data_IF_194692029046
#
_entry.id   IF_194692029046
#
_cell.length_a   1.000
_cell.length_b   1.000
_cell.length_c   1.000
_cell.angle_alpha   90.00
_cell.angle_beta   90.00
_cell.angle_gamma   90.00
#
_symmetry.space_group_name_H-M   'P 1'
#
loop_
_entity.id
_entity.type
_entity.pdbx_description
1 polymer ?
#
# COMPACT_ATOMS: atom_id res chain seq x y z
N UNK A 1 -45.73 -9.18 -62.86
CA UNK A 1 -45.47 -8.31 -61.39
C UNK A 1 -44.67 -9.51 -60.67
N UNK A 2 -43.00 -8.73 -61.06
CA UNK A 2 -42.08 -9.78 -60.71
C UNK A 2 -41.63 -8.79 -59.48
N UNK A 3 -41.40 -9.54 -58.23
CA UNK A 3 -41.03 -9.46 -56.63
C UNK A 3 -39.81 -9.03 -56.83
N UNK A 4 -39.29 -8.14 -56.89
CA UNK A 4 -37.30 -7.93 -56.73
C UNK A 4 -37.38 -8.12 -54.95
N UNK A 5 -36.35 -9.39 -54.97
CA UNK A 5 -36.07 -9.33 -53.32
C UNK A 5 -34.93 -8.56 -53.18
N UNK A 6 -34.65 -7.90 -52.42
CA UNK A 6 -33.35 -6.97 -51.93
C UNK A 6 -33.05 -7.90 -50.92
N UNK A 7 -31.50 -8.28 -51.08
CA UNK A 7 -30.47 -8.99 -49.85
C UNK A 7 -30.13 -8.09 -49.23
N UNK A 8 -29.97 -7.86 -47.65
CA UNK A 8 -29.66 -6.93 -47.13
C UNK A 8 -28.37 -7.80 -46.86
N UNK A 9 -26.71 -7.22 -47.59
CA UNK A 9 -25.66 -8.42 -46.59
C UNK A 9 -25.31 -7.89 -45.69
N UNK A 10 -25.43 -8.29 -44.51
CA UNK A 10 -24.68 -8.01 -42.95
C UNK A 10 -23.47 -7.96 -43.49
N UNK A 11 -22.72 -7.13 -43.46
CA UNK A 11 -21.08 -7.12 -43.59
C UNK A 11 -21.03 -7.12 -41.85
N UNK A 12 -20.89 -8.35 -40.92
CA UNK A 12 -20.32 -8.25 -39.99
C UNK A 12 -18.73 -8.14 -40.18
N UNK A 13 -18.49 -6.99 -39.82
CA UNK A 13 -17.04 -6.16 -39.02
C UNK A 13 -16.58 -7.04 -38.31
N UNK A 14 -15.46 -8.10 -37.78
CA UNK A 14 -15.05 -8.94 -36.54
C UNK A 14 -14.23 -7.57 -35.94
N UNK A 15 -15.02 -7.66 -34.63
CA UNK A 15 -14.38 -6.97 -32.92
C UNK A 15 -13.09 -7.37 -33.31
N UNK A 16 -11.97 -6.52 -33.76
CA UNK A 16 -10.83 -6.91 -33.50
C UNK A 16 -10.79 -6.64 -31.91
N UNK A 17 -10.55 -7.47 -31.23
CA UNK A 17 -10.24 -7.15 -29.66
C UNK A 17 -8.78 -7.12 -29.90
N UNK A 18 -8.52 -5.64 -29.74
CA UNK A 18 -7.10 -5.13 -29.66
C UNK A 18 -7.17 -5.89 -28.35
N UNK A 19 -5.90 -6.80 -28.54
CA UNK A 19 -5.07 -7.18 -27.50
C UNK A 19 -4.27 -6.22 -26.88
N UNK A 20 -4.39 -5.84 -25.51
CA UNK A 20 -3.71 -4.79 -25.52
C UNK A 20 -2.23 -5.09 -25.33
N UNK A 21 -1.33 -4.74 -26.39
CA UNK A 21 -0.59 -5.06 -26.21
C UNK A 21 0.72 -4.56 -24.83
N UNK A 22 1.11 -5.61 -24.54
CA UNK A 22 2.05 -5.62 -23.55
C UNK A 22 3.53 -5.74 -23.74
N UNK A 23 4.40 -4.61 -23.19
CA UNK A 23 5.94 -4.34 -23.61
C UNK A 23 7.14 -4.46 -22.64
N UNK A 24 8.04 -4.54 -22.64
CA UNK A 24 8.83 -4.70 -21.40
C UNK A 24 10.28 -3.42 -21.93
N UNK A 25 10.13 -2.33 -20.86
CA UNK A 25 10.86 -1.75 -21.29
C UNK A 25 12.55 -1.75 -21.33
N UNK A 26 13.23 -1.34 -21.15
CA UNK A 26 15.16 -0.97 -20.87
C UNK A 26 14.88 -0.92 -19.57
N UNK A 27 14.13 -0.36 -18.94
CA UNK A 27 14.47 0.11 -17.19
C UNK A 27 14.00 -1.31 -16.46
N UNK A 28 13.21 -2.43 -17.11
CA UNK A 28 12.55 -3.84 -16.40
C UNK A 28 10.86 -2.88 -16.04
N UNK A 29 10.68 -2.56 -16.85
CA UNK A 29 9.10 -2.05 -16.95
C UNK A 29 8.37 -2.55 -17.80
N UNK A 30 6.82 -3.45 -16.99
CA UNK A 30 6.27 -3.26 -18.00
C UNK A 30 5.33 -2.62 -18.14
N UNK A 31 4.74 -2.40 -19.74
CA UNK A 31 4.08 -1.23 -19.98
C UNK A 31 2.30 -2.22 -20.79
N UNK A 32 1.72 -1.85 -20.09
CA UNK A 32 0.35 -2.62 -21.16
C UNK A 32 -0.43 -1.55 -21.32
N UNK A 33 -1.65 -1.72 -22.75
CA UNK A 33 -2.66 -0.65 -22.91
C UNK A 33 -2.00 0.49 -23.39
N UNK A 34 -2.60 1.34 -24.33
CA UNK A 34 -2.58 2.55 -24.79
C UNK A 34 -3.36 3.95 -24.66
N UNK A 35 -2.93 4.78 -25.18
CA UNK A 35 -3.43 6.26 -24.84
C UNK A 35 -3.98 6.27 -23.31
N UNK A 36 -4.90 6.49 -22.81
CA UNK A 36 -5.83 6.59 -21.29
C UNK A 36 -5.81 5.31 -20.85
N UNK A 37 -5.68 4.09 -21.50
CA UNK A 37 -5.85 3.04 -20.80
C UNK A 37 -4.07 2.51 -20.14
N UNK A 38 -3.25 3.35 -20.68
CA UNK A 38 -1.57 2.91 -19.96
C UNK A 38 -1.59 2.20 -18.77
N UNK A 39 -1.00 1.35 -18.89
CA UNK A 39 -0.59 1.10 -16.74
C UNK A 39 1.13 0.52 -17.25
N UNK A 40 1.31 0.81 -15.98
CA UNK A 40 2.82 0.74 -16.01
C UNK A 40 3.41 -0.23 -14.78
N UNK A 41 3.90 -1.71 -14.88
CA UNK A 41 4.32 -2.67 -13.40
C UNK A 41 5.61 -2.06 -13.06
N UNK A 42 6.20 -2.22 -12.11
CA UNK A 42 7.22 -2.87 -11.19
C UNK A 42 7.04 -4.88 -11.55
N UNK A 43 8.14 -5.35 -12.12
CA UNK A 43 7.99 -7.25 -11.81
C UNK A 43 8.39 -7.56 -10.69
N UNK A 44 7.19 -8.29 -9.94
CA UNK A 44 7.75 -8.83 -8.76
C UNK A 44 8.99 -10.16 -9.12
N UNK A 45 9.69 -10.39 -8.06
CA UNK A 45 11.09 -11.03 -8.62
C UNK A 45 11.50 -12.17 -7.24
N UNK A 46 10.15 -12.50 -6.68
CA UNK A 46 10.52 -13.30 -5.51
C UNK A 46 10.35 -14.45 -6.02
N UNK A 47 10.98 -15.36 -5.16
CA UNK A 47 10.72 -17.18 -6.14
C UNK A 47 9.66 -17.30 -4.21
N UNK A 48 9.07 -18.64 -4.84
CA UNK A 48 7.56 -19.33 -4.15
C UNK A 48 8.29 -19.48 -2.96
N UNK A 49 9.80 -20.11 -2.51
CA UNK A 49 10.09 -20.48 -1.18
C UNK A 49 10.50 -19.61 -0.58
N UNK A 50 10.77 -18.14 -1.11
CA UNK A 50 11.36 -17.25 -0.48
C UNK A 50 10.47 -16.22 0.80
N UNK A 51 11.34 -15.33 1.16
CA UNK A 51 10.60 -14.09 1.88
C UNK A 51 9.98 -14.78 3.61
N UNK A 52 10.59 -15.86 3.78
CA UNK A 52 9.98 -16.62 5.16
C UNK A 52 11.02 -16.04 6.37
N UNK A 53 11.86 -15.39 5.81
CA UNK A 53 12.66 -14.14 7.11
C UNK A 53 11.45 -13.10 7.73
N UNK A 54 10.65 -13.16 6.49
CA UNK A 54 9.63 -11.97 6.72
C UNK A 54 8.84 -12.64 8.23
N UNK A 55 8.11 -13.53 7.94
CA UNK A 55 7.45 -14.26 8.81
C UNK A 55 7.87 -14.65 10.27
N UNK A 56 9.32 -15.42 10.03
CA UNK A 56 10.25 -15.75 11.12
C UNK A 56 10.03 -14.12 12.27
N UNK A 57 10.50 -12.98 11.50
CA UNK A 57 10.41 -11.73 12.10
C UNK A 57 9.68 -11.28 12.71
N UNK A 58 8.03 -11.44 12.07
CA UNK A 58 7.08 -11.21 12.83
C UNK A 58 6.71 -12.22 13.78
N UNK A 59 6.37 -13.14 13.74
CA UNK A 59 6.60 -13.95 14.72
C UNK A 59 7.25 -13.82 15.88
N UNK A 60 8.85 -13.10 16.08
CA UNK A 60 9.15 -12.67 17.00
C UNK A 60 8.47 -11.93 17.83
N UNK A 61 8.21 -10.67 16.93
CA UNK A 61 6.94 -10.08 17.49
C UNK A 61 6.07 -9.99 18.95
N UNK A 62 5.18 -11.26 18.18
CA UNK A 62 4.37 -12.07 18.78
C UNK A 62 5.16 -12.76 20.26
N UNK A 63 6.56 -13.26 19.61
CA UNK A 63 6.66 -14.24 20.65
C UNK A 63 7.09 -12.74 22.06
N UNK A 64 7.83 -12.24 22.11
CA UNK A 64 7.82 -10.65 22.46
C UNK A 64 6.85 -9.79 23.25
N UNK A 65 6.15 -9.90 22.98
CA UNK A 65 4.76 -9.30 23.14
C UNK A 65 3.73 -10.44 23.98
N UNK A 66 3.74 -11.20 23.47
CA UNK A 66 3.09 -12.20 24.40
C UNK A 66 1.14 -11.83 23.93
N UNK A 67 0.20 -11.77 24.27
CA UNK A 67 -1.10 -12.08 24.78
C UNK A 67 -1.38 -10.80 24.87
N UNK A 68 -0.33 -9.77 25.08
CA UNK A 68 -0.30 -8.32 26.19
C UNK A 68 -0.93 -7.24 24.32
N UNK A 69 -0.19 -7.92 22.93
CA UNK A 69 -0.58 -7.21 22.08
C UNK A 69 -0.82 -8.08 20.59
N UNK A 70 -2.02 -7.71 20.20
CA UNK A 70 -2.35 -8.21 19.09
C UNK A 70 -1.48 -7.90 17.49
N UNK A 71 -1.10 -9.36 17.31
CA UNK A 71 -0.33 -8.54 15.74
C UNK A 71 -0.52 -9.31 14.79
N UNK A 72 -0.33 -8.37 13.57
CA UNK A 72 -1.27 -8.74 12.38
C UNK A 72 -0.23 -8.59 11.18
N UNK A 73 -0.25 -9.35 10.29
CA UNK A 73 0.78 -9.51 9.02
C UNK A 73 -0.37 -9.25 8.09
N UNK A 74 0.43 -8.02 7.40
CA UNK A 74 -0.60 -8.01 6.01
C UNK A 74 0.65 -7.11 5.05
N UNK A 75 0.66 -8.28 3.99
CA UNK A 75 1.18 -8.31 3.03
C UNK A 75 0.52 -7.67 1.47
N UNK A 76 0.77 -6.53 0.87
CA UNK A 76 0.14 -5.66 0.55
C UNK A 76 0.63 -6.17 -1.03
N UNK A 77 0.13 -6.56 -2.16
CA UNK A 77 -0.28 -6.93 -3.54
C UNK A 77 0.53 -5.47 -4.61
N UNK A 78 0.85 -5.66 -5.27
CA UNK A 78 1.42 -4.67 -5.98
C UNK A 78 0.57 -4.98 -7.62
N UNK A 79 0.16 -3.58 -8.32
CA UNK A 79 -0.50 -3.68 -9.31
C UNK A 79 -0.31 -4.84 -10.20
N UNK A 80 0.64 -5.74 -10.20
CA UNK A 80 1.25 -6.53 -11.37
C UNK A 80 0.42 -7.94 -10.64
N UNK A 81 0.24 -7.93 -9.66
CA UNK A 81 -0.44 -9.09 -9.11
C UNK A 81 -1.78 -8.99 -9.59
N UNK A 82 -2.48 -8.28 -9.65
CA UNK A 82 -3.94 -8.23 -10.43
C UNK A 82 -3.91 -7.91 -11.42
N UNK A 83 -3.20 -6.90 -12.44
CA UNK A 83 -3.62 -6.58 -13.62
C UNK A 83 -2.71 -7.00 -14.63
N UNK A 84 -1.72 -7.91 -14.72
CA UNK A 84 -0.62 -8.29 -15.64
C UNK A 84 -1.30 -9.06 -16.52
N UNK A 85 -1.37 -8.72 -17.31
CA UNK A 85 -2.13 -9.62 -18.74
C UNK A 85 -1.69 -10.74 -18.81
N UNK A 86 -1.95 -12.10 -19.62
CA UNK A 86 -1.60 -13.26 -19.77
C UNK A 86 0.26 -13.67 -20.61
N UNK A 87 0.04 -12.64 -21.22
CA UNK A 87 1.34 -12.38 -22.51
C UNK A 87 2.45 -11.55 -21.38
N UNK A 88 2.32 -11.06 -20.62
CA UNK A 88 3.51 -10.61 -19.94
C UNK A 88 3.61 -11.16 -18.77
N UNK A 89 2.84 -12.28 -18.48
CA UNK A 89 2.98 -13.05 -16.99
C UNK A 89 4.55 -13.66 -16.70
N UNK A 90 5.43 -14.16 -18.01
CA UNK A 90 6.55 -14.58 -18.41
C UNK A 90 7.59 -13.54 -17.53
N UNK A 91 7.21 -12.41 -17.98
CA UNK A 91 7.90 -11.26 -17.02
C UNK A 91 8.11 -10.53 -15.91
N UNK A 92 7.11 -11.12 -14.60
CA UNK A 92 6.89 -11.76 -13.46
C UNK A 92 6.70 -12.65 -12.35
N UNK A 93 6.77 -12.97 -11.65
CA UNK A 93 6.90 -13.83 -10.45
C UNK A 93 5.50 -14.22 -10.00
N UNK A 94 4.90 -15.11 -9.41
CA UNK A 94 3.86 -15.50 -8.56
C UNK A 94 3.72 -15.02 -7.54
N UNK A 95 3.59 -13.49 -7.37
CA UNK A 95 3.35 -13.02 -6.36
C UNK A 95 2.45 -13.29 -5.23
N UNK A 96 1.26 -14.19 -5.74
CA UNK A 96 -0.09 -14.35 -4.63
C UNK A 96 0.66 -16.08 -3.82
N UNK A 97 1.65 -16.94 -4.64
CA UNK A 97 2.11 -18.09 -4.34
C UNK A 97 3.28 -18.03 -3.25
N UNK A 98 4.00 -16.92 -3.44
CA UNK A 98 5.22 -16.33 -2.68
C UNK A 98 4.49 -15.75 -1.29
N UNK A 99 3.72 -14.85 -1.49
CA UNK A 99 3.09 -14.11 -0.03
C UNK A 99 2.01 -15.42 0.59
N UNK A 100 1.20 -16.59 0.06
CA UNK A 100 0.94 -17.59 1.07
C UNK A 100 1.92 -18.25 1.48
N UNK A 101 2.88 -18.30 0.91
CA UNK A 101 4.03 -19.32 1.10
C UNK A 101 4.62 -18.80 2.67
N UNK A 102 4.79 -16.93 2.32
CA UNK A 102 4.67 -16.75 3.62
C UNK A 102 4.05 -17.04 4.91
N UNK A 103 2.90 -16.97 4.41
CA UNK A 103 1.96 -16.73 5.59
C UNK A 103 1.39 -18.08 6.32
N UNK A 104 1.87 -19.34 5.52
CA UNK A 104 2.27 -20.87 6.00
C UNK A 104 2.85 -20.48 6.83
N UNK A 105 4.20 -20.11 6.88
CA UNK A 105 5.28 -19.80 7.82
C UNK A 105 4.89 -19.21 9.12
N UNK A 106 3.24 -17.99 9.46
CA UNK A 106 3.36 -17.34 10.24
C UNK A 106 2.69 -18.31 11.66
N UNK A 107 3.12 -18.06 12.72
CA UNK A 107 2.54 -18.76 13.91
C UNK A 107 1.45 -18.57 13.96
N UNK A 108 0.04 -19.55 14.65
CA UNK A 108 -1.19 -19.06 14.78
C UNK A 108 -1.55 -18.49 15.09
N UNK A 109 -1.01 -17.55 16.54
CA UNK A 109 -1.22 -16.39 17.29
C UNK A 109 -0.98 -15.11 16.36
N UNK A 110 -0.45 -14.57 15.26
CA UNK A 110 -0.71 -13.80 14.19
C UNK A 110 -1.23 -14.07 13.26
N UNK A 111 -2.23 -12.90 13.20
CA UNK A 111 -3.09 -12.81 12.09
C UNK A 111 -3.23 -12.35 10.67
N UNK A 112 -3.16 -13.41 10.22
CA UNK A 112 -2.73 -12.82 8.39
C UNK A 112 -3.85 -12.48 8.05
N UNK A 113 -3.90 -11.23 7.20
CA UNK A 113 -4.65 -10.44 6.51
C UNK A 113 -4.23 -10.46 4.96
N UNK A 114 -4.70 -11.46 4.33
CA UNK A 114 -4.94 -11.85 2.61
C UNK A 114 -5.96 -10.82 2.19
N UNK A 115 -5.09 -9.71 1.47
CA UNK A 115 -5.75 -8.94 0.39
C UNK A 115 -5.72 -9.69 -0.63
N UNK A 116 -5.57 -10.64 -1.27
CA UNK A 116 -5.72 -10.66 -2.93
C UNK A 116 -6.86 -10.83 -2.89
N UNK A 117 -7.80 -11.73 -2.61
CA UNK A 117 -9.40 -11.70 -2.69
C UNK A 117 -10.07 -10.33 -3.16
N UNK A 118 -9.38 -9.42 -1.90
CA UNK A 118 -10.48 -8.20 -2.20
C UNK A 118 -9.79 -7.34 -2.91
N UNK A 119 -8.24 -7.80 -3.66
CA UNK A 119 -7.77 -6.59 -4.77
C UNK A 119 -8.69 -6.82 -5.86
N UNK A 120 -8.73 -8.78 -5.95
CA UNK A 120 -9.10 -9.07 -7.69
C UNK A 120 -11.06 -8.44 -7.33
N UNK A 121 -11.78 -8.67 -6.21
CA UNK A 121 -12.83 -8.00 -6.07
C UNK A 121 -13.44 -6.76 -6.68
N UNK A 122 -12.17 -5.69 -6.33
CA UNK A 122 -12.21 -4.42 -6.27
C UNK A 122 -11.39 -4.45 -7.64
N UNK A 123 -11.14 -5.20 -8.56
CA UNK A 123 -10.42 -4.80 -9.57
C UNK A 123 -10.56 -3.65 -10.70
N UNK A 124 -11.58 -3.73 -10.45
CA UNK A 124 -12.29 -2.72 -11.95
C UNK A 124 -12.55 -1.41 -11.32
N UNK A 125 -12.35 -1.18 -10.19
CA UNK A 125 -12.59 0.22 -10.03
C UNK A 125 -11.05 1.05 -9.23
N UNK A 126 -10.46 1.86 -9.45
CA UNK A 126 -9.47 2.46 -9.27
C UNK A 126 -8.62 2.83 -8.17
N UNK A 127 -8.69 1.06 -7.60
CA UNK A 127 -7.95 0.43 -6.41
C UNK A 127 -6.07 0.94 -6.14
N UNK A 128 -5.46 0.85 -7.59
CA UNK A 128 -4.13 1.15 -7.93
C UNK A 128 -4.01 1.87 -9.04
N UNK A 129 -3.22 3.06 -8.82
CA UNK A 129 -2.77 4.16 -9.96
C UNK A 129 -2.08 3.59 -11.30
N UNK A 130 -2.20 3.92 -12.47
CA UNK A 130 -1.68 3.49 -13.76
C UNK A 130 -0.62 3.72 -13.90
N UNK A 131 0.05 5.28 -13.43
CA UNK A 131 1.40 5.81 -13.75
C UNK A 131 2.19 6.01 -12.43
N UNK A 132 1.66 5.30 -11.01
CA UNK A 132 2.59 5.40 -9.95
C UNK A 132 2.77 4.21 -9.76
N UNK A 133 3.93 3.62 -8.94
CA UNK A 133 4.05 2.53 -8.56
C UNK A 133 3.15 2.14 -7.50
N UNK A 134 2.50 3.06 -6.72
CA UNK A 134 1.68 2.37 -5.32
C UNK A 134 0.15 2.47 -5.91
N UNK A 135 -0.65 1.42 -4.55
CA UNK A 135 -1.46 2.05 -5.06
C UNK A 135 -2.46 2.96 -4.72
N UNK A 136 -4.07 3.38 -5.48
CA UNK A 136 -4.44 4.40 -4.94
C UNK A 136 -5.01 4.15 -3.96
N UNK A 137 -5.67 5.72 -3.47
CA UNK A 137 -6.52 5.58 -2.14
C UNK A 137 -7.08 4.74 -1.37
N UNK A 138 -8.09 4.53 -2.70
CA UNK A 138 -9.33 3.38 -2.70
C UNK A 138 -8.86 1.96 -2.27
N UNK A 139 -7.52 1.39 -3.02
CA UNK A 139 -7.07 0.44 -2.75
C UNK A 139 -6.63 0.19 -1.06
N UNK A 140 -6.32 1.58 -1.00
CA UNK A 140 -5.72 1.41 0.77
C UNK A 140 -7.13 1.55 1.73
N UNK A 141 -8.02 1.88 1.41
CA UNK A 141 -9.30 1.83 1.77
C UNK A 141 -10.21 0.59 2.16
N UNK A 142 -10.25 -0.30 1.14
CA UNK A 142 -10.39 -1.71 1.50
C UNK A 142 -9.51 -2.36 2.27
N UNK A 143 -8.27 -1.89 2.40
CA UNK A 143 -7.40 -3.20 2.70
C UNK A 143 -7.69 -2.83 4.22
N UNK A 144 -7.60 -1.31 4.82
CA UNK A 144 -7.69 -0.96 5.84
C UNK A 144 -9.42 -1.81 6.66
N UNK A 145 -9.86 -1.18 6.01
CA UNK A 145 -11.42 -2.25 6.03
C UNK A 145 -11.45 -3.69 6.37
N UNK A 146 -10.61 -4.43 5.55
CA UNK A 146 -10.50 -5.94 6.30
C UNK A 146 -9.74 -5.88 7.41
N UNK A 147 -8.63 -4.85 7.47
CA UNK A 147 -8.24 -4.97 8.79
C UNK A 147 -8.96 -4.55 9.88
N UNK A 148 -9.63 -3.84 9.83
CA UNK A 148 -10.54 -3.22 10.98
C UNK A 148 -11.30 -4.22 11.09
N UNK A 149 -11.80 -5.50 10.30
CA UNK A 149 -12.72 -6.03 10.52
C UNK A 149 -12.35 -7.37 11.49
N UNK A 150 -11.08 -7.71 10.70
CA UNK A 150 -9.81 -8.94 11.20
C UNK A 150 -9.63 -8.51 13.07
N UNK A 151 -9.83 -6.77 12.89
CA UNK A 151 -9.17 -6.26 14.64
C UNK A 151 -10.42 -6.76 15.48
N UNK A 152 -11.62 -6.78 14.63
CA UNK A 152 -13.51 -6.38 15.26
C UNK A 152 -13.11 -5.39 15.87
N UNK A 153 -13.14 -4.06 14.72
CA UNK A 153 -13.48 -2.60 15.18
C UNK A 153 -14.12 -2.27 14.26
N UNK A 154 -14.81 -1.18 14.48
CA UNK A 154 -15.77 -0.52 13.78
C UNK A 154 -15.01 0.53 12.58
N UNK A 155 -15.42 0.36 11.35
CA UNK A 155 -14.76 0.78 10.20
C UNK A 155 -15.82 1.79 9.79
N UNK A 156 -15.34 3.39 9.47
CA UNK A 156 -16.84 3.87 8.71
C UNK A 156 -15.92 3.67 7.34
N UNK A 157 -18.11 3.83 7.00
CA UNK A 157 -18.03 3.67 5.41
C UNK A 157 -17.66 5.31 4.29
N UNK A 158 -17.29 4.87 3.51
CA UNK A 158 -16.75 6.07 2.47
C UNK A 158 -17.61 6.93 2.35
N UNK A 159 -18.72 7.00 2.44
CA UNK A 159 -19.75 8.08 2.20
C UNK A 159 -19.29 9.04 3.51
N UNK A 160 -18.92 8.55 4.57
CA UNK A 160 -18.39 9.43 5.40
C UNK A 160 -17.49 10.03 5.61
N UNK A 161 -16.63 10.12 4.15
CA UNK A 161 -15.24 11.05 4.06
C UNK A 161 -15.78 11.99 2.83
N UNK A 162 -14.58 13.16 3.14
CA UNK A 162 -14.60 14.14 1.81
C UNK A 162 -13.60 13.49 1.00
N UNK A 163 -14.83 13.31 -0.33
CA UNK A 163 -13.52 13.35 -1.58
C UNK A 163 -13.16 14.58 -2.12
N UNK A 164 -11.31 14.42 -2.47
CA UNK A 164 -10.70 15.45 -3.17
C UNK A 164 -9.88 14.38 -4.22
N UNK A 165 -9.85 15.66 -5.46
CA UNK A 165 -9.31 15.22 -6.56
C UNK A 165 -8.11 16.07 -6.54
N UNK A 166 -7.15 15.59 -7.06
CA UNK A 166 -5.71 16.21 -7.75
C UNK A 166 -5.80 15.78 -9.30
N UNK A 167 -5.97 16.65 -10.47
CA UNK A 167 -6.09 16.26 -11.66
C UNK A 167 -4.69 15.92 -12.71
N UNK A 168 -4.25 15.39 -13.62
CA UNK A 168 -3.42 15.15 -14.61
C UNK A 168 -2.02 14.75 -13.67
N UNK A 169 -2.51 13.86 -13.12
CA UNK A 169 -1.43 12.95 -12.13
C UNK A 169 -0.42 11.85 -13.16
N UNK A 170 0.79 12.35 -13.23
CA UNK A 170 1.47 11.82 -13.42
C UNK A 170 3.13 10.83 -12.34
N UNK A 171 2.77 9.78 -12.00
CA UNK A 171 3.62 9.48 -10.85
C UNK A 171 5.07 8.93 -11.46
N UNK A 172 5.27 8.06 -10.51
CA UNK A 172 7.08 7.70 -10.36
C UNK A 172 7.01 6.58 -11.54
N UNK A 173 6.36 5.62 -12.10
CA UNK A 173 6.10 4.99 -13.26
C UNK A 173 7.03 5.60 -14.31
N UNK A 174 6.80 6.81 -14.45
CA UNK A 174 7.46 7.62 -15.76
C UNK A 174 8.67 7.54 -15.50
N UNK A 175 9.47 8.06 -14.13
CA UNK A 175 10.57 8.43 -13.86
C UNK A 175 11.16 7.13 -13.88
N UNK A 176 10.57 5.76 -13.75
CA UNK A 176 11.30 4.43 -14.12
C UNK A 176 11.42 3.87 -14.99
N UNK A 177 10.41 4.32 -15.87
CA UNK A 177 10.50 3.38 -17.37
C UNK A 177 11.19 4.41 -18.28
N UNK A 178 10.74 6.03 -18.48
CA UNK A 178 11.37 6.39 -18.92
C UNK A 178 10.42 6.87 -20.51
N UNK A 179 9.31 5.93 -20.37
CA UNK A 179 8.45 5.76 -21.48
C UNK A 179 7.16 6.92 -21.74
N UNK A 180 7.59 7.52 -22.89
CA UNK A 180 6.42 8.60 -22.94
C UNK A 180 5.01 8.47 -23.04
N UNK A 181 4.38 7.03 -22.92
CA UNK A 181 3.44 6.20 -23.11
C UNK A 181 2.89 6.75 -21.53
N UNK A 182 3.30 6.43 -20.83
CA UNK A 182 2.55 6.93 -19.34
C UNK A 182 3.03 8.01 -19.15
N UNK A 183 4.14 8.65 -19.22
CA UNK A 183 3.59 10.17 -19.13
C UNK A 183 2.57 10.83 -19.79
N UNK A 184 2.33 10.68 -21.14
CA UNK A 184 0.90 11.12 -21.87
C UNK A 184 -1.10 10.31 -21.71
N UNK A 185 -0.42 9.40 -20.34
CA UNK A 185 -1.54 8.92 -19.90
C UNK A 185 -1.97 9.43 -18.40
N UNK A 186 -2.16 10.73 -18.21
CA UNK A 186 -2.37 11.50 -16.75
C UNK A 186 -3.53 10.82 -16.23
N UNK A 187 -3.71 10.96 -15.02
CA UNK A 187 -4.80 10.20 -14.57
C UNK A 187 -5.48 10.85 -13.12
N UNK A 188 -6.95 10.83 -12.48
CA UNK A 188 -6.86 11.29 -11.39
C UNK A 188 -6.14 10.83 -10.09
N UNK A 189 -5.49 11.65 -9.36
CA UNK A 189 -5.07 10.82 -7.71
C UNK A 189 -6.93 11.48 -7.02
N UNK A 190 -7.63 10.57 -6.49
CA UNK A 190 -8.59 10.51 -5.57
C UNK A 190 -8.51 9.95 -4.32
N UNK A 191 -8.06 11.04 -3.27
CA UNK A 191 -7.93 10.90 -2.11
C UNK A 191 -9.51 10.92 -1.11
N UNK A 192 -9.20 10.64 0.16
CA UNK A 192 -10.74 10.49 0.84
C UNK A 192 -10.35 11.09 2.26
N UNK A 193 -11.37 12.33 2.83
CA UNK A 193 -10.28 12.88 4.38
C UNK A 193 -11.89 12.36 4.90
N UNK A 194 -11.47 12.04 6.26
CA UNK A 194 -12.49 11.33 7.05
C UNK A 194 -13.30 12.63 8.11
N UNK A 195 -14.74 12.41 8.30
CA UNK A 195 -15.51 13.29 8.73
C UNK A 195 -16.50 13.12 9.91
N UNK A 196 -16.11 14.03 10.81
CA UNK A 196 -16.96 13.25 11.92
C UNK A 196 -15.93 12.56 13.17
N UNK A 197 -14.72 12.60 13.01
CA UNK A 197 -13.68 12.26 13.94
C UNK A 197 -12.31 13.02 13.90
N UNK A 198 -12.48 13.97 15.01
CA UNK A 198 -11.43 15.22 15.65
C UNK A 198 -10.04 14.13 15.34
N UNK A 199 -8.72 15.06 14.75
CA UNK A 199 -7.54 14.27 15.24
C UNK A 199 -5.93 15.55 15.26
N UNK A 200 -5.38 15.26 15.61
CA UNK A 200 -3.84 15.80 15.67
C UNK A 200 -2.87 14.50 15.40
N UNK A 201 -2.00 15.37 14.49
CA UNK A 201 -0.75 14.70 13.69
C UNK A 201 0.86 15.18 14.74
N UNK A 202 1.42 14.28 15.28
CA UNK A 202 2.60 15.24 15.61
C UNK A 202 3.67 14.20 15.41
N UNK A 203 4.87 14.77 14.51
CA UNK A 203 5.88 14.28 13.78
C UNK A 203 7.13 14.34 14.47
N UNK A 204 7.64 12.97 15.01
CA UNK A 204 8.84 12.77 15.26
C UNK A 204 10.12 12.65 14.61
N UNK A 205 11.15 13.34 14.19
CA UNK A 205 12.06 13.49 13.20
C UNK A 205 13.31 13.10 14.17
N UNK A 206 14.19 12.57 13.73
CA UNK A 206 15.55 12.14 14.18
C UNK A 206 16.46 11.65 13.11
N UNK A 207 17.90 11.94 12.96
CA UNK A 207 18.95 11.98 11.92
C UNK A 207 19.96 10.53 12.49
N UNK A 208 20.48 9.99 11.46
CA UNK A 208 21.01 9.00 11.54
C UNK A 208 22.43 8.99 11.41
N UNK A 209 23.07 8.79 12.23
CA UNK A 209 24.65 8.75 12.28
C UNK A 209 25.06 7.73 11.19
N UNK A 210 26.29 7.50 10.72
CA UNK A 210 26.95 6.47 9.60
C UNK A 210 26.68 5.16 9.94
N UNK A 211 26.39 4.77 11.33
CA UNK A 211 26.09 3.49 12.18
C UNK A 211 24.60 3.06 12.41
N UNK A 212 23.49 4.02 11.67
CA UNK A 212 22.48 3.99 11.45
C UNK A 212 21.68 4.28 12.96
N UNK A 213 22.10 4.96 14.28
CA UNK A 213 22.04 4.83 15.33
C UNK A 213 21.85 6.75 15.52
N UNK A 214 20.83 6.96 16.35
CA UNK A 214 19.89 8.05 16.47
C UNK A 214 21.28 9.06 17.04
N UNK A 215 21.91 10.30 16.42
CA UNK A 215 22.13 11.34 16.99
C UNK A 215 21.86 12.54 17.22
N UNK A 216 20.81 12.44 16.60
CA UNK A 216 20.38 13.96 16.96
C UNK A 216 18.64 13.84 17.13
N UNK A 217 17.56 13.94 17.53
CA UNK A 217 16.21 14.28 17.56
C UNK A 217 15.46 15.39 18.24
N UNK A 218 15.04 15.63 17.50
CA UNK A 218 14.05 16.95 17.46
C UNK A 218 12.93 16.86 18.11
N UNK A 219 12.68 17.80 18.83
CA UNK A 219 11.62 18.01 19.92
C UNK A 219 10.20 17.51 18.67
N UNK A 220 9.18 16.91 18.78
CA UNK A 220 7.93 16.65 18.62
C UNK A 220 7.19 17.88 18.15
N UNK A 221 7.23 18.11 16.87
CA UNK A 221 6.33 18.83 16.17
C UNK A 221 4.93 18.26 15.58
N UNK A 222 3.99 19.58 15.56
CA UNK A 222 2.62 19.20 15.08
C UNK A 222 2.50 19.86 13.85
N UNK A 223 1.75 19.24 13.32
CA UNK A 223 1.77 19.06 11.56
C UNK A 223 0.58 18.73 11.30
N UNK A 224 -0.23 18.58 9.92
CA UNK A 224 -1.04 17.84 9.22
C UNK A 224 -0.61 16.66 8.92
N UNK A 225 -1.90 15.94 8.71
CA UNK A 225 -2.05 14.61 8.37
C UNK A 225 -1.77 14.65 6.76
N UNK A 226 -2.90 15.39 6.39
CA UNK A 226 -2.90 15.61 4.48
C UNK A 226 -2.53 16.90 4.12
N UNK A 227 -1.68 16.46 3.17
CA UNK A 227 -1.19 17.63 2.42
C UNK A 227 -1.94 17.86 1.32
N UNK A 228 -1.83 18.94 0.64
CA UNK A 228 -2.45 19.72 -0.90
C UNK A 228 -1.49 19.75 -1.60
N UNK A 229 -1.63 18.96 -3.08
CA UNK A 229 -0.98 19.55 -4.14
C UNK A 229 -1.74 20.07 -5.20
N UNK A 230 -1.22 20.61 -6.06
CA UNK A 230 -1.73 21.50 -7.48
C UNK A 230 -1.96 19.83 -8.27
N UNK A 231 -2.73 20.20 -9.10
CA UNK A 231 -3.34 19.27 -9.71
C UNK A 231 -1.81 19.45 -11.22
N UNK A 232 -1.32 18.30 -11.97
CA UNK A 232 -0.37 17.56 -12.71
C UNK A 232 1.26 17.54 -11.37
N UNK A 233 0.77 17.82 -10.56
CA UNK A 233 2.08 17.31 -9.27
C UNK A 233 2.16 15.78 -9.39
N UNK A 234 3.03 15.42 -9.65
CA UNK A 234 4.11 14.23 -9.40
C UNK A 234 4.33 13.38 -7.96
N UNK A 235 4.20 14.43 -7.21
CA UNK A 235 3.84 14.33 -5.50
C UNK A 235 2.41 13.91 -4.25
N UNK A 236 1.50 13.88 -5.26
CA UNK A 236 0.44 13.46 -5.10
C UNK A 236 0.53 12.74 -3.61
N UNK A 237 0.58 11.41 -4.13
CA UNK A 237 0.87 10.42 -3.43
C UNK A 237 1.32 10.91 -1.68
N UNK A 238 2.39 11.93 -2.08
CA UNK A 238 2.76 12.27 -0.73
C UNK A 238 1.57 13.25 0.35
N UNK A 239 0.54 13.50 -0.30
CA UNK A 239 -0.81 13.83 0.70
C UNK A 239 -1.06 13.35 2.26
N UNK A 240 -0.77 12.09 2.06
CA UNK A 240 -0.63 10.99 3.41
C UNK A 240 0.76 11.49 4.26
N UNK A 241 0.26 12.24 5.12
CA UNK A 241 2.00 12.69 5.74
C UNK A 241 2.87 13.26 5.65
N UNK A 242 2.72 14.06 4.18
CA UNK A 242 4.15 14.48 3.55
C UNK A 242 4.81 13.72 3.39
N UNK A 243 4.64 12.09 3.00
CA UNK A 243 5.56 10.65 2.51
C UNK A 243 5.92 10.15 3.38
N UNK A 244 7.02 9.68 3.51
CA UNK A 244 8.09 8.69 4.39
C UNK A 244 8.23 9.38 5.70
N UNK A 245 8.19 9.21 6.87
CA UNK A 245 9.19 10.28 7.96
C UNK A 245 9.53 8.96 8.91
N UNK A 246 10.37 9.47 10.02
CA UNK A 246 10.61 8.42 11.03
C UNK A 246 9.35 7.72 11.80
N UNK A 247 8.87 8.89 12.29
CA UNK A 247 7.31 8.35 13.31
C UNK A 247 6.25 9.45 12.95
N UNK A 248 5.29 9.41 12.79
CA UNK A 248 4.25 10.08 12.63
C UNK A 248 3.00 9.48 13.60
N UNK A 249 3.00 10.03 14.69
CA UNK A 249 1.79 9.55 15.73
C UNK A 249 0.20 10.31 15.52
N UNK A 250 -0.80 10.04 15.14
CA UNK A 250 -2.00 10.22 15.10
C UNK A 250 -2.91 10.05 16.12
N UNK A 251 -3.60 11.00 17.23
CA UNK A 251 -4.17 11.04 18.13
C UNK A 251 -5.69 11.42 17.57
N UNK A 252 -6.83 10.55 17.96
CA UNK A 252 -7.96 10.88 17.42
C UNK A 252 -9.45 11.06 18.12
N UNK A 253 -10.22 11.74 18.16
CA UNK A 253 -11.48 11.65 18.92
C UNK A 253 -11.91 10.20 19.23
N UNK A 254 -12.05 9.17 18.84
CA UNK A 254 -11.96 7.61 19.10
C UNK A 254 -11.98 7.41 20.50
N UNK A 255 -12.65 6.73 21.26
CA UNK A 255 -12.30 6.84 22.76
C UNK A 255 -12.59 5.27 23.30
N UNK A 256 -11.39 3.90 22.73
CA UNK A 256 -11.67 3.19 22.56
C UNK A 256 -10.57 2.17 23.78
N UNK A 257 -9.54 3.08 24.03
CA UNK A 257 -8.25 1.93 24.58
C UNK A 257 -7.15 1.69 23.36
N UNK A 258 -7.60 1.37 22.15
CA UNK A 258 -6.82 0.89 21.33
C UNK A 258 -5.94 1.38 20.43
N UNK A 259 -4.67 0.92 20.72
CA UNK A 259 -3.43 2.05 20.21
C UNK A 259 -2.67 0.90 19.08
N UNK A 260 -2.93 1.40 17.98
CA UNK A 260 -2.26 0.48 16.86
C UNK A 260 -0.62 1.64 16.47
N UNK A 261 0.26 0.68 16.11
CA UNK A 261 1.36 0.74 15.66
C UNK A 261 1.91 0.18 13.88
N UNK A 262 2.06 0.90 13.13
CA UNK A 262 1.87 0.41 11.71
C UNK A 262 3.41 0.08 11.24
N UNK A 263 3.80 -0.64 11.38
CA UNK A 263 5.38 -1.10 10.90
C UNK A 263 4.98 -0.74 8.58
N UNK A 264 5.61 -0.30 8.74
CA UNK A 264 5.52 -0.42 6.49
C UNK A 264 6.10 0.27 5.99
N UNK A 265 6.47 0.18 4.70
CA UNK A 265 7.08 0.68 3.42
C UNK A 265 5.82 2.02 3.28
N UNK A 266 6.39 2.33 1.89
CA UNK A 266 5.57 3.86 1.55
C UNK A 266 4.56 3.33 1.10
N UNK A 267 4.20 1.85 1.13
CA UNK A 267 2.66 1.72 0.60
C UNK A 267 1.76 2.02 1.83
N UNK A 268 1.81 1.45 3.29
CA UNK A 268 1.45 1.73 4.46
C UNK A 268 0.88 3.48 4.69
N UNK A 269 1.45 4.18 4.16
CA UNK A 269 1.37 5.49 4.35
C UNK A 269 -0.13 6.30 3.98
N UNK A 270 -1.19 5.48 3.21
CA UNK A 270 -2.58 5.99 2.94
C UNK A 270 -3.52 5.08 3.90
N UNK A 271 -3.22 3.55 4.10
CA UNK A 271 -3.68 3.17 5.82
C UNK A 271 -4.08 3.86 6.63
N UNK A 272 -3.53 4.83 7.03
CA UNK A 272 -4.09 5.30 8.51
C UNK A 272 -5.01 6.25 8.46
N UNK A 273 -4.85 7.10 7.07
CA UNK A 273 -6.10 7.73 6.93
C UNK A 273 -7.77 6.92 7.51
N UNK A 274 -8.10 5.68 7.18
CA UNK A 274 -8.91 5.14 7.25
C UNK A 274 -9.19 4.58 8.24
N UNK A 275 -9.13 4.81 9.08
CA UNK A 275 -8.47 3.73 10.72
C UNK A 275 -8.93 5.17 12.24
N UNK A 276 -9.17 6.57 11.33
CA UNK A 276 -9.04 7.18 12.71
C UNK A 276 -10.32 6.99 12.96
N UNK A 277 -11.60 6.93 13.15
CA UNK A 277 -12.88 5.89 13.32
C UNK A 277 -12.26 4.54 14.00
N UNK A 278 -11.31 4.55 14.01
CA UNK A 278 -11.24 2.68 14.51
C UNK A 278 -10.34 2.61 16.00
N UNK A 279 -9.20 3.94 16.02
CA UNK A 279 -8.43 3.66 16.85
C UNK A 279 -8.10 4.75 17.85
N UNK A 280 -7.59 4.83 19.24
CA UNK A 280 -7.96 5.78 19.77
C UNK A 280 -6.26 6.37 19.69
N UNK A 281 -5.08 6.32 18.70
CA UNK A 281 -3.93 6.37 19.00
C UNK A 281 -3.22 5.10 17.88
N UNK A 282 -2.65 6.84 16.50
CA UNK A 282 -2.18 5.79 15.56
C UNK A 282 -0.70 5.86 15.40
N UNK A 283 0.43 5.21 16.06
CA UNK A 283 2.09 5.66 15.16
C UNK A 283 2.19 4.75 14.16
N UNK A 284 2.89 5.72 13.23
CA UNK A 284 3.23 5.04 12.10
C UNK A 284 4.76 4.79 11.71
N UNK A 285 5.39 4.32 11.45
CA UNK A 285 6.88 3.74 11.80
C UNK A 285 6.98 3.13 9.97
N UNK A 286 8.07 4.05 9.33
CA UNK A 286 8.84 3.61 8.28
C UNK A 286 10.11 2.76 9.01
N UNK A 287 9.67 1.28 8.14
CA UNK A 287 11.00 0.44 8.19
C UNK A 287 12.54 0.84 7.92
N UNK A 288 12.42 1.41 7.13
CA UNK A 288 13.68 2.16 6.64
C UNK A 288 14.06 3.67 7.61
N UNK A 289 13.57 3.75 7.78
CA UNK A 289 13.89 4.98 8.76
C UNK A 289 13.70 4.86 9.99
N UNK A 290 13.17 4.12 10.63
CA UNK A 290 13.11 3.80 12.11
C UNK A 290 14.33 2.87 12.57
N UNK A 291 15.00 3.28 13.78
CA UNK A 291 16.01 2.80 14.16
C UNK A 291 16.20 2.66 15.71
N UNK A 292 14.83 2.70 16.53
CA UNK A 292 14.65 3.07 17.86
C UNK A 292 14.36 1.41 18.42
N UNK A 293 14.48 0.66 19.73
CA UNK A 293 14.48 0.24 20.32
C UNK A 293 12.66 -0.33 21.10
N UNK A 294 12.41 -0.75 19.68
CA UNK A 294 10.74 -1.16 19.21
C UNK A 294 9.96 -1.92 20.60
N UNK A 295 10.63 -2.40 21.64
CA UNK A 295 10.08 -2.75 22.64
C UNK A 295 10.00 -1.79 23.42
N UNK A 296 10.74 -1.11 24.19
CA UNK A 296 10.45 0.15 24.91
C UNK A 296 9.24 1.29 24.12
N UNK A 297 9.07 1.04 22.63
CA UNK A 297 8.88 2.04 22.59
C UNK A 297 7.46 1.51 22.23
N UNK A 298 6.66 0.16 22.28
CA UNK A 298 5.44 -0.52 22.45
C UNK A 298 4.92 -0.29 24.38
N UNK A 299 5.81 -0.46 24.77
CA UNK A 299 5.61 0.06 26.17
C UNK A 299 5.43 1.27 26.50
N UNK A 300 6.10 2.17 26.36
CA UNK A 300 6.21 3.41 26.17
C UNK A 300 4.95 4.51 25.96
N UNK A 301 4.29 3.62 24.89
CA UNK A 301 2.89 4.29 24.55
C UNK A 301 2.09 3.58 24.10
N UNK A 302 2.18 2.30 25.45
CA UNK A 302 0.81 1.74 25.35
C UNK A 302 0.43 0.88 24.35
N UNK A 303 1.01 0.45 23.52
CA UNK A 303 0.62 -0.05 22.22
C UNK A 303 -0.14 -1.11 22.61
N UNK A 304 -1.55 -1.45 21.53
CA UNK A 304 -2.54 -2.69 21.85
C UNK A 304 -2.37 -3.52 20.45
N UNK A 305 -2.15 -3.27 19.29
CA UNK A 305 -2.24 -3.26 18.12
C UNK A 305 -0.81 -3.01 17.25
N UNK A 306 -0.12 -4.38 16.51
CA UNK A 306 1.14 -4.26 15.75
C UNK A 306 0.03 -4.48 14.35
N UNK A 307 0.31 -3.68 13.25
CA UNK A 307 0.12 -4.14 11.47
C UNK A 307 1.52 -4.21 11.18
N UNK A 308 2.27 -5.26 10.39
CA UNK A 308 3.22 -4.85 9.61
C UNK A 308 2.36 -4.88 8.65
N UNK A 309 2.43 -3.79 7.59
CA UNK A 309 1.95 -3.83 6.38
C UNK A 309 2.80 -3.26 5.24
N UNK A 310 3.65 -4.16 4.59
CA UNK A 310 4.76 -3.94 3.49
C UNK A 310 4.36 -4.36 2.14
N UNK A 311 4.45 -3.46 1.30
CA UNK A 311 4.12 -4.50 -0.46
C UNK A 311 4.94 -5.54 -0.37
N UNK A 312 4.28 -6.59 -1.16
CA UNK A 312 5.04 -7.88 -1.35
C UNK A 312 6.22 -8.05 -1.93
N UNK A 313 6.87 -6.78 -2.40
CA UNK A 313 8.49 -6.62 -2.67
C UNK A 313 9.38 -6.42 -1.40
N UNK A 314 8.99 -5.85 -0.47
CA UNK A 314 9.71 -5.04 0.81
C UNK A 314 9.10 -6.86 1.85
N UNK A 315 8.18 -7.17 1.96
CA UNK A 315 8.17 -8.25 2.20
C UNK A 315 8.88 -9.22 2.34
N UNK A 316 9.27 -9.88 1.24
CA UNK A 316 10.24 -10.67 0.44
C UNK A 316 11.87 -9.92 0.69
N UNK A 317 11.69 -8.96 0.67
CA UNK A 317 13.17 -8.60 0.85
C UNK A 317 13.74 -8.78 2.34
N UNK A 318 14.99 -9.33 2.27
CA UNK A 318 15.95 -9.68 3.34
C UNK A 318 16.44 -8.55 3.89
N UNK A 319 16.29 -7.34 3.46
CA UNK A 319 16.45 -5.61 4.22
C UNK A 319 15.08 -5.48 5.31
N UNK A 320 14.15 -5.66 5.05
CA UNK A 320 13.14 -5.52 5.82
C UNK A 320 13.04 -6.77 7.27
N UNK A 321 13.37 -7.56 7.17
CA UNK A 321 13.21 -8.30 7.76
C UNK A 321 13.99 -8.05 8.55
N UNK A 322 15.65 -8.17 8.88
CA UNK A 322 16.93 -7.88 9.06
C UNK A 322 16.80 -6.22 9.91
N UNK A 323 15.92 -5.41 9.42
CA UNK A 323 15.48 -4.06 10.37
C UNK A 323 14.72 -4.39 11.34
N UNK A 324 13.44 -5.15 11.23
CA UNK A 324 12.58 -5.44 11.86
C UNK A 324 13.01 -6.33 13.11
N UNK A 325 13.79 -7.34 12.89
CA UNK A 325 14.81 -8.13 14.37
C UNK A 325 15.74 -7.52 14.76
N UNK A 326 16.58 -6.14 13.78
CA UNK A 326 17.34 -5.09 14.37
C UNK A 326 16.52 -4.35 15.35
N UNK A 327 15.10 -4.11 15.52
CA UNK A 327 13.90 -3.26 16.20
C UNK A 327 13.87 -3.51 17.38
N UNK A 328 13.86 -4.92 17.42
CA UNK A 328 13.56 -5.65 18.94
C UNK A 328 14.91 -5.92 19.61
N UNK A 329 16.21 -5.69 19.07
CA UNK A 329 17.48 -6.46 19.79
C UNK A 329 18.61 -4.97 20.10
N UNK A 330 17.70 -3.52 20.16
CA UNK A 330 18.66 -2.19 20.26
C UNK A 330 18.21 -2.49 22.02
#
# INVERSE_FOLDING_TARGET
>A
MMKKILYFLLILLPLQLFAEEARMTRSGIIIVGTGDSVRAFEPFRGTLEGGTGYADAVNRYKQTFGDAVNVYCMIIPTAVAIYCPEEAKEWTKDQRATVHNIYAHLSKSVKAIDLFDTMDEHAKEDIYSRTDHHWAPLGAYYAAQQFAEQAGLPFADLSTYEKHVIHDYVGTMYRFSRDPAVKNAPEDFVYYIPKGVDYTTTYIRYTLGKNKKVVSEKEPEDGNFFYTYPDGSSAAYLTFMHGDTNTTRVKTSTHNGRRLLILKDSYGNAIPAYLFHSFEEIHVVDCRYFTKNIVHYVEKNDITDILFANNAGHAYSATTHKAYNHYLEQ
#
